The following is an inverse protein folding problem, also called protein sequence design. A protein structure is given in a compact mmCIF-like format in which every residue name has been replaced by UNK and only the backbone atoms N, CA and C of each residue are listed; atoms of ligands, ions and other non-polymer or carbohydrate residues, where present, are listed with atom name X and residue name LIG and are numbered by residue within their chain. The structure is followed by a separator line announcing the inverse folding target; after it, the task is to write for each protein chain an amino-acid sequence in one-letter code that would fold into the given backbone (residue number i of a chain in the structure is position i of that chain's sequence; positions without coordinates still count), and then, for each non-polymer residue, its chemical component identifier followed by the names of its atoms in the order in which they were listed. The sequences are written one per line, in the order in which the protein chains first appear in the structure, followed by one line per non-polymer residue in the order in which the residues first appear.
data_IF_451945205987
#
_entry.id   IF_451945205987
#
_cell.length_a   1.000
_cell.length_b   1.000
_cell.length_c   1.000
_cell.angle_alpha   90.00
_cell.angle_beta   90.00
_cell.angle_gamma   90.00
#
_symmetry.space_group_name_H-M   'P 1'
#
loop_
_entity.id
_entity.type
_entity.pdbx_description
1 polymer ?
#
# COMPACT_ATOMS: atom_id res chain seq x y z
N UNK A 1 -38.94 -28.01 -18.52
CA UNK A 1 -38.46 -29.42 -19.49
C UNK A 1 -36.26 -29.62 -19.35
N UNK A 2 -36.32 -30.26 -18.40
CA UNK A 2 -34.98 -30.64 -18.18
C UNK A 2 -34.12 -30.59 -19.69
N UNK A 3 -32.66 -30.05 -19.62
CA UNK A 3 -32.08 -29.93 -20.79
C UNK A 3 -31.89 -31.36 -21.06
N UNK A 4 -31.91 -32.20 -22.55
CA UNK A 4 -31.92 -33.42 -23.25
C UNK A 4 -30.14 -33.26 -22.79
N UNK A 5 -29.60 -34.49 -22.20
CA UNK A 5 -28.21 -35.53 -21.97
C UNK A 5 -27.03 -34.64 -23.06
N UNK A 6 -27.28 -34.84 -23.87
CA UNK A 6 -26.24 -34.26 -24.69
C UNK A 6 -25.80 -32.81 -24.85
N UNK A 7 -26.94 -31.61 -23.99
CA UNK A 7 -26.12 -30.48 -23.70
C UNK A 7 -25.20 -30.34 -22.34
N UNK A 8 -25.94 -31.30 -21.85
CA UNK A 8 -24.86 -31.70 -20.20
C UNK A 8 -23.45 -32.17 -20.63
N UNK A 9 -23.03 -33.26 -21.53
CA UNK A 9 -21.90 -33.64 -22.31
C UNK A 9 -21.10 -32.33 -23.30
N UNK A 10 -22.03 -31.63 -23.70
CA UNK A 10 -21.56 -30.35 -24.60
C UNK A 10 -20.41 -29.43 -23.31
N UNK A 11 -21.57 -29.28 -22.55
CA UNK A 11 -20.95 -28.44 -21.16
C UNK A 11 -19.82 -28.74 -20.22
N UNK A 12 -19.94 -30.22 -20.26
CA UNK A 12 -18.48 -30.89 -19.42
C UNK A 12 -17.19 -30.74 -20.49
N UNK A 13 -17.42 -30.89 -21.51
CA UNK A 13 -16.44 -31.25 -22.42
C UNK A 13 -16.25 -29.08 -22.41
N UNK A 14 -16.67 -28.37 -22.57
CA UNK A 14 -16.52 -27.18 -22.89
C UNK A 14 -16.07 -26.95 -21.86
N UNK A 15 -15.99 -27.06 -20.33
CA UNK A 15 -15.50 -26.41 -19.35
C UNK A 15 -14.08 -27.54 -18.86
N UNK A 16 -13.98 -28.24 -19.68
CA UNK A 16 -12.67 -29.43 -19.23
C UNK A 16 -11.73 -28.08 -20.08
N UNK A 17 -12.41 -27.93 -21.60
CA UNK A 17 -11.26 -27.49 -22.20
C UNK A 17 -10.96 -25.90 -21.74
N UNK A 18 -11.65 -25.17 -21.44
CA UNK A 18 -11.43 -24.10 -20.91
C UNK A 18 -10.47 -24.53 -19.22
N UNK A 19 -10.80 -24.92 -18.91
CA UNK A 19 -9.90 -25.39 -17.70
C UNK A 19 -8.68 -26.02 -18.36
N UNK A 20 -8.47 -26.94 -19.00
CA UNK A 20 -6.88 -26.83 -19.40
C UNK A 20 -5.87 -25.92 -20.08
N UNK A 21 -6.90 -25.32 -20.56
CA UNK A 21 -6.21 -23.80 -21.59
C UNK A 21 -6.27 -22.55 -21.05
N UNK A 22 -6.60 -22.90 -19.61
CA UNK A 22 -6.22 -21.81 -18.05
C UNK A 22 -4.79 -20.44 -18.32
N UNK A 23 -3.83 -21.44 -18.38
CA UNK A 23 -2.76 -20.82 -18.38
C UNK A 23 -2.55 -19.96 -19.01
N UNK A 24 -2.87 -20.66 -20.71
CA UNK A 24 -2.80 -19.94 -21.46
C UNK A 24 -3.75 -18.83 -21.87
N UNK A 25 -4.91 -18.38 -21.35
CA UNK A 25 -5.79 -17.64 -21.60
C UNK A 25 -5.56 -16.85 -20.42
N UNK A 26 -5.42 -17.11 -19.00
CA UNK A 26 -4.01 -15.94 -18.24
C UNK A 26 -3.23 -15.21 -18.37
N UNK A 27 -2.23 -15.65 -19.34
CA UNK A 27 -0.82 -15.03 -19.99
C UNK A 27 -1.14 -14.29 -20.98
N UNK A 28 -2.40 -14.55 -21.86
CA UNK A 28 -2.82 -13.89 -22.81
C UNK A 28 -2.82 -12.63 -22.60
N UNK A 29 -3.51 -12.11 -21.21
CA UNK A 29 -4.22 -10.48 -20.85
C UNK A 29 -2.53 -10.06 -20.80
N UNK A 30 -2.50 -9.12 -21.35
CA UNK A 30 -1.21 -8.28 -21.31
C UNK A 30 -0.99 -7.56 -19.84
N UNK A 31 -0.03 -8.22 -19.43
CA UNK A 31 0.30 -7.02 -18.07
C UNK A 31 0.03 -5.57 -17.85
N UNK A 32 -0.67 -5.00 -17.42
CA UNK A 32 -0.57 -3.53 -17.34
C UNK A 32 0.37 -2.73 -17.40
N UNK A 33 0.85 -2.46 -18.54
CA UNK A 33 2.47 -1.43 -18.40
C UNK A 33 2.14 -0.43 -17.63
N UNK A 34 2.57 -0.13 -16.31
CA UNK A 34 3.10 0.69 -15.56
C UNK A 34 3.80 1.86 -15.78
N UNK A 35 3.67 2.86 -16.49
CA UNK A 35 4.61 3.88 -16.67
C UNK A 35 4.76 4.14 -15.70
N UNK A 36 5.85 4.98 -15.05
CA UNK A 36 6.74 5.50 -13.87
C UNK A 36 7.28 6.55 -14.14
N UNK A 37 6.52 7.54 -13.56
CA UNK A 37 7.29 9.20 -13.85
C UNK A 37 7.76 9.32 -12.34
N UNK A 38 8.75 9.41 -12.54
CA UNK A 38 10.02 10.20 -11.02
C UNK A 38 9.53 12.33 -11.24
N UNK A 39 8.95 12.19 -10.16
CA UNK A 39 9.11 13.74 -10.08
C UNK A 39 10.76 14.50 -9.42
N UNK A 40 11.56 14.97 -10.00
CA UNK A 40 12.69 15.40 -9.08
C UNK A 40 12.11 16.85 -8.60
N UNK A 41 11.83 16.78 -7.61
CA UNK A 41 12.22 17.93 -6.62
C UNK A 41 13.54 18.68 -6.28
N UNK A 42 13.98 19.81 -6.62
CA UNK A 42 15.17 20.45 -6.41
C UNK A 42 14.31 21.59 -5.39
N UNK A 43 14.81 21.89 -4.39
CA UNK A 43 14.71 22.23 -2.87
C UNK A 43 16.16 23.52 -3.24
N UNK A 44 15.72 24.66 -3.83
CA UNK A 44 16.80 25.98 -3.36
C UNK A 44 17.15 26.13 -1.25
N UNK A 45 17.34 25.50 -0.52
CA UNK A 45 17.78 24.99 0.49
C UNK A 45 19.37 26.04 1.04
N UNK A 46 19.37 26.99 1.30
CA UNK A 46 20.18 27.63 1.73
C UNK A 46 20.57 27.56 3.64
N UNK A 47 20.38 26.35 3.73
CA UNK A 47 20.55 25.63 5.34
C UNK A 47 21.12 24.47 5.16
N UNK A 48 22.85 24.41 5.61
CA UNK A 48 23.22 23.13 5.82
C UNK A 48 23.05 21.97 6.99
N UNK A 49 22.40 20.76 6.05
CA UNK A 49 22.99 19.99 6.90
C UNK A 49 22.61 18.46 6.21
N UNK A 50 23.52 18.31 5.08
CA UNK A 50 23.41 16.87 3.86
C UNK A 50 23.98 15.82 4.65
N UNK A 51 23.08 15.05 5.57
CA UNK A 51 23.59 14.10 5.39
C UNK A 51 23.89 12.97 4.41
N UNK A 52 25.16 12.58 3.88
CA UNK A 52 25.38 12.06 3.32
C UNK A 52 25.28 10.91 2.97
N UNK A 53 24.25 10.68 1.47
CA UNK A 53 24.00 9.24 1.52
C UNK A 53 24.68 9.46 0.67
N UNK A 54 25.87 8.42 0.83
CA UNK A 54 26.45 7.51 -0.55
C UNK A 54 26.12 6.51 -1.21
N UNK A 55 26.15 6.67 -2.30
CA UNK A 55 25.83 5.80 -3.13
C UNK A 55 26.46 4.23 -3.51
N UNK A 56 25.89 3.25 -2.54
CA UNK A 56 26.38 2.10 -2.31
C UNK A 56 25.98 1.19 -3.45
N UNK A 57 26.48 1.15 -4.71
CA UNK A 57 26.62 -0.11 -6.03
C UNK A 57 26.14 -0.94 -5.42
N UNK A 58 25.47 -1.41 -6.33
CA UNK A 58 24.76 -3.26 -5.95
C UNK A 58 26.06 -4.36 -6.23
N UNK A 59 25.76 -4.59 -4.90
CA UNK A 59 26.82 -6.19 -4.81
C UNK A 59 25.80 -6.75 -4.55
N UNK A 60 25.78 -7.78 -5.81
CA UNK A 60 24.72 -8.86 -5.43
C UNK A 60 25.22 -9.97 -4.85
N UNK A 61 24.77 -10.13 -3.59
CA UNK A 61 24.93 -11.57 -3.27
C UNK A 61 23.32 -11.88 -2.72
N UNK A 62 23.05 -13.11 -3.74
CA UNK A 62 22.78 -14.40 -4.03
C UNK A 62 22.48 -14.95 -2.35
N UNK A 63 21.62 -14.80 -1.16
CA UNK A 63 21.63 -15.45 -0.73
C UNK A 63 20.01 -15.19 0.15
N UNK A 64 19.67 -16.58 0.23
CA UNK A 64 18.03 -16.38 1.12
C UNK A 64 17.98 -16.27 2.63
N UNK A 65 18.99 -15.55 3.11
CA UNK A 65 18.20 -15.04 4.51
C UNK A 65 17.38 -14.43 4.44
N UNK A 66 16.44 -14.70 5.19
CA UNK A 66 15.18 -14.10 5.97
C UNK A 66 15.51 -12.64 5.96
N UNK A 67 15.26 -11.82 5.38
CA UNK A 67 15.63 -10.60 5.51
C UNK A 67 14.67 -9.85 6.94
N UNK A 68 14.98 -10.09 8.05
CA UNK A 68 14.15 -8.90 9.21
C UNK A 68 14.18 -7.62 8.75
N UNK A 69 12.67 -7.16 9.15
CA UNK A 69 11.85 -6.22 8.56
C UNK A 69 12.76 -4.93 9.12
N UNK A 70 13.44 -4.14 8.16
CA UNK A 70 14.05 -2.62 8.76
C UNK A 70 13.07 -1.81 9.76
N UNK A 71 13.37 -1.52 11.08
CA UNK A 71 12.52 -0.74 11.63
C UNK A 71 13.39 0.33 12.01
N UNK A 72 12.72 1.84 11.54
CA UNK A 72 13.13 3.47 12.18
C UNK A 72 12.23 3.72 12.75
N UNK A 73 12.48 4.41 13.77
CA UNK A 73 11.93 4.93 14.64
C UNK A 73 11.99 6.98 14.47
N UNK A 74 10.65 7.27 14.79
CA UNK A 74 10.83 8.69 14.76
C UNK A 74 9.65 9.21 15.68
N UNK A 75 10.69 10.35 16.63
CA UNK A 75 9.83 10.58 17.35
C UNK A 75 9.80 12.54 17.39
N UNK A 76 8.29 12.20 17.56
CA UNK A 76 7.47 13.80 17.01
C UNK A 76 7.61 14.64 18.64
N UNK A 77 7.96 16.29 18.25
CA UNK A 77 8.52 17.32 19.22
C UNK A 77 6.80 17.62 19.80
N UNK A 78 6.13 17.12 19.19
CA UNK A 78 4.27 17.26 19.97
C UNK A 78 3.98 16.14 20.63
N UNK A 79 3.25 16.25 21.63
CA UNK A 79 2.59 15.14 22.07
C UNK A 79 1.29 15.12 21.45
N UNK A 80 0.99 13.95 21.26
CA UNK A 80 -0.57 13.27 20.79
C UNK A 80 -1.51 14.41 21.24
N UNK A 81 -1.86 14.73 21.75
CA UNK A 81 -3.45 15.82 22.22
C UNK A 81 -2.88 17.42 21.18
N UNK A 82 -1.86 17.80 21.69
CA UNK A 82 -1.03 19.19 20.60
C UNK A 82 -0.98 18.78 19.51
N UNK A 83 -1.02 17.22 18.50
CA UNK A 83 -1.04 16.98 17.09
C UNK A 83 -2.51 17.23 17.02
N UNK A 84 -3.16 16.25 17.86
CA UNK A 84 -4.75 16.31 17.41
C UNK A 84 -5.22 17.39 17.46
N UNK A 85 -5.19 18.32 18.40
CA UNK A 85 -5.64 19.90 18.35
C UNK A 85 -5.17 20.64 16.93
N UNK A 86 -3.89 20.41 16.52
CA UNK A 86 -3.50 20.96 15.27
C UNK A 86 -4.18 20.54 13.79
N UNK A 87 -4.25 18.82 14.26
CA UNK A 87 -5.34 17.94 12.83
C UNK A 87 -6.66 19.03 12.92
N UNK A 88 -7.26 19.19 14.44
CA UNK A 88 -9.37 19.39 13.95
C UNK A 88 -8.83 21.26 13.49
N UNK A 89 -7.95 21.45 14.11
CA UNK A 89 -7.79 23.19 13.48
C UNK A 89 -7.57 23.41 12.34
N UNK A 90 -6.27 22.82 12.07
CA UNK A 90 -6.45 22.97 10.46
C UNK A 90 -6.18 22.02 10.01
N UNK A 91 -6.37 20.83 9.43
CA UNK A 91 -6.57 19.79 8.90
C UNK A 91 -7.54 19.61 8.48
N UNK A 92 -8.71 19.87 9.29
CA UNK A 92 -10.61 19.63 8.42
C UNK A 92 -10.67 18.59 8.63
N UNK A 93 -10.63 17.44 9.33
CA UNK A 93 -10.62 15.73 8.94
C UNK A 93 -11.98 15.32 8.48
N UNK A 94 -12.24 14.83 7.64
CA UNK A 94 -13.51 14.49 7.32
C UNK A 94 -13.69 12.56 6.99
N UNK A 95 -14.65 12.24 7.42
CA UNK A 95 -15.03 10.83 7.72
C UNK A 95 -15.97 10.77 6.38
N UNK A 96 -15.64 9.87 5.14
CA UNK A 96 -16.73 8.99 4.41
C UNK A 96 -18.08 8.72 5.33
N UNK A 97 -19.26 9.23 4.38
CA UNK A 97 -20.24 7.88 4.90
C UNK A 97 -20.67 7.88 3.20
N UNK A 98 -21.96 6.96 3.55
CA UNK A 98 -22.79 6.42 1.79
C UNK A 98 -23.11 6.90 1.05
N UNK A 99 -22.97 8.77 1.07
CA UNK A 99 -23.38 9.84 0.24
C UNK A 99 -22.46 11.24 0.34
N UNK A 100 -21.54 10.76 0.53
CA UNK A 100 -20.56 12.16 0.74
C UNK A 100 -19.51 11.76 1.67
N UNK A 101 -18.95 13.10 2.30
CA UNK A 101 -17.94 13.42 2.82
C UNK A 101 -18.67 14.35 4.21
N UNK A 102 -18.47 13.80 5.64
CA UNK A 102 -18.91 14.60 6.59
C UNK A 102 -17.75 15.33 7.30
N UNK A 103 -17.40 16.33 8.26
CA UNK A 103 -16.88 16.50 9.15
C UNK A 103 -16.33 15.15 10.32
N UNK A 104 -15.22 14.77 10.78
CA UNK A 104 -15.08 13.99 11.66
C UNK A 104 -15.20 14.53 12.73
N UNK A 105 -15.59 13.72 14.01
CA UNK A 105 -15.59 14.70 15.39
C UNK A 105 -13.80 14.27 16.01
N UNK A 106 -13.83 15.00 16.73
CA UNK A 106 -12.41 14.71 17.55
C UNK A 106 -11.99 13.53 18.35
N UNK A 107 -12.90 12.74 18.79
CA UNK A 107 -13.19 11.51 19.34
C UNK A 107 -12.52 10.48 18.50
N UNK A 108 -13.36 10.62 16.59
CA UNK A 108 -12.90 9.58 15.28
C UNK A 108 -11.27 10.27 14.66
N UNK A 109 -11.61 11.70 14.66
CA UNK A 109 -9.75 11.83 14.15
C UNK A 109 -8.59 11.28 15.65
N UNK A 110 -9.15 11.54 16.66
CA UNK A 110 -7.55 10.67 17.91
C UNK A 110 -8.18 9.43 17.38
N UNK A 111 -9.01 8.78 17.77
CA UNK A 111 -8.97 7.45 17.52
C UNK A 111 -8.10 6.77 15.85
N UNK A 112 -8.37 7.70 14.85
CA UNK A 112 -7.93 7.46 13.68
C UNK A 112 -6.41 8.16 13.55
N UNK A 113 -5.79 8.54 14.35
CA UNK A 113 -4.34 8.91 14.56
C UNK A 113 -3.91 8.53 15.42
N UNK A 114 -4.70 7.67 16.43
CA UNK A 114 -3.54 6.62 17.04
C UNK A 114 -2.57 5.65 16.74
N UNK A 115 -1.11 5.87 16.85
CA UNK A 115 -0.32 5.70 16.06
C UNK A 115 0.05 3.70 16.99
N UNK A 116 0.12 4.08 17.78
CA UNK A 116 0.15 2.23 18.96
C UNK A 116 -1.40 1.29 17.89
N UNK A 117 -2.36 1.63 17.61
CA UNK A 117 -3.24 0.85 17.15
C UNK A 117 -3.07 0.71 16.29
N UNK A 118 -3.02 1.73 15.43
CA UNK A 118 -2.25 0.89 13.67
C UNK A 118 -1.01 0.39 14.07
N UNK A 119 0.45 0.38 14.60
CA UNK A 119 1.44 -0.18 14.94
C UNK A 119 0.64 -1.87 15.10
N UNK A 120 -0.40 -2.16 16.10
CA UNK A 120 -0.53 -3.48 17.06
C UNK A 120 -1.52 -4.33 15.56
N UNK A 121 -1.99 -3.31 14.89
CA UNK A 121 -3.08 -4.02 13.77
C UNK A 121 -2.08 -4.61 12.39
N UNK A 122 -2.65 -6.06 12.49
CA UNK A 122 -1.56 -6.76 11.04
C UNK A 122 -1.92 -5.86 9.46
N UNK A 123 -3.00 -5.19 9.71
CA UNK A 123 -3.19 -4.43 8.25
C UNK A 123 -2.93 -3.21 8.26
N UNK A 124 -2.71 -2.26 9.67
CA UNK A 124 -3.12 -0.97 9.53
C UNK A 124 -1.55 -0.60 9.84
N UNK A 125 -0.43 -1.36 10.43
CA UNK A 125 1.13 -1.32 10.43
C UNK A 125 1.26 -1.08 9.13
N UNK A 126 1.12 -1.22 7.75
CA UNK A 126 1.58 -0.63 6.98
C UNK A 126 0.97 0.49 6.53
N UNK A 127 0.30 1.39 7.12
CA UNK A 127 0.52 2.75 6.91
C UNK A 127 2.20 3.07 7.34
N UNK A 128 2.77 2.70 8.48
CA UNK A 128 4.01 3.10 8.82
C UNK A 128 5.50 2.26 7.66
N UNK A 129 5.16 1.58 6.74
CA UNK A 129 5.57 1.44 5.92
C UNK A 129 6.50 2.52 4.83
N UNK A 130 7.84 1.88 4.87
CA UNK A 130 8.90 2.86 3.87
C UNK A 130 8.19 2.77 2.33
N UNK A 131 7.51 3.75 1.87
CA UNK A 131 6.72 3.37 0.59
C UNK A 131 8.05 4.29 -0.53
N UNK A 132 9.59 5.07 0.21
CA UNK A 132 10.19 5.59 -0.65
C UNK A 132 11.27 4.07 -0.64
N UNK A 133 11.56 3.23 -0.61
CA UNK A 133 12.57 1.84 -0.52
C UNK A 133 11.75 0.91 -1.43
N UNK A 134 12.54 0.52 -2.17
CA UNK A 134 12.66 -0.79 -3.01
C UNK A 134 12.65 -1.91 -2.00
N UNK A 135 11.60 -2.92 -2.05
CA UNK A 135 11.30 -4.16 -1.34
C UNK A 135 11.97 -5.70 -1.89
N UNK A 136 12.57 -5.38 -3.08
CA UNK A 136 12.92 -6.81 -3.98
C UNK A 136 11.83 -8.19 -3.63
N UNK A 137 10.29 -7.35 -3.99
CA UNK A 137 9.10 -8.22 -3.92
C UNK A 137 9.03 -8.78 -5.87
#
# INVERSE_FOLDING_TARGET
GVPPKDKYEALEKALLNIFKNREKLLSSITKPTVTKSRIKVMVDNKNADIANVRDSSPTANNGSASKQPQIITETSPYTFKQALDKQMARGNPKKSNAWGWANATRAQTGSAMNVKRIWESNTQCYQMLNLGKYQGV
#
